data_IF_512532373436
#
_entry.id   IF_512532373436
#
_cell.length_a   1.000
_cell.length_b   1.000
_cell.length_c   1.000
_cell.angle_alpha   90.00
_cell.angle_beta   90.00
_cell.angle_gamma   90.00
#
_symmetry.space_group_name_H-M   'P 1'
#
loop_
_entity.id
_entity.type
_entity.pdbx_description
1 polymer ?
#
# COMPACT_ATOMS: atom_id res chain seq x y z
N UNK A 1 -33.13 20.73 16.78
CA UNK A 1 -32.38 19.56 16.06
C UNK A 1 -33.02 19.69 14.73
N UNK A 2 -32.07 19.85 13.77
CA UNK A 2 -32.25 19.27 11.97
C UNK A 2 -32.11 17.86 11.94
N UNK A 3 -32.56 17.13 10.93
CA UNK A 3 -32.12 15.74 9.91
C UNK A 3 -31.02 15.14 10.19
N UNK A 4 -29.97 16.09 9.87
CA UNK A 4 -28.45 16.45 9.25
C UNK A 4 -27.54 16.38 10.54
N UNK A 5 -28.25 16.81 11.24
CA UNK A 5 -27.14 17.10 12.59
C UNK A 5 -27.48 16.21 13.35
N UNK A 6 -28.69 15.11 13.64
CA UNK A 6 -28.99 13.94 14.28
C UNK A 6 -28.11 12.82 13.81
N UNK A 7 -28.30 13.10 12.16
CA UNK A 7 -27.33 11.92 11.93
C UNK A 7 -25.98 12.23 11.75
N UNK A 8 -25.25 13.29 12.35
CA UNK A 8 -23.92 13.61 12.97
C UNK A 8 -23.74 13.12 14.30
N UNK A 9 -24.64 13.59 14.64
CA UNK A 9 -25.13 13.05 16.39
C UNK A 9 -24.40 11.37 16.02
N UNK A 10 -25.40 10.76 15.58
CA UNK A 10 -25.29 9.43 15.64
C UNK A 10 -24.09 8.69 15.59
N UNK A 11 -23.57 9.15 14.26
CA UNK A 11 -22.44 8.26 13.27
C UNK A 11 -21.01 8.78 14.27
N UNK A 12 -21.24 10.36 14.97
CA UNK A 12 -19.67 10.33 16.43
C UNK A 12 -20.29 9.71 17.49
N UNK A 13 -21.30 9.41 18.18
CA UNK A 13 -21.45 9.00 19.04
C UNK A 13 -21.94 7.71 19.47
N UNK A 14 -21.62 6.75 18.23
CA UNK A 14 -22.18 5.53 18.46
C UNK A 14 -20.26 4.85 17.40
N UNK A 15 -19.85 5.23 17.44
CA UNK A 15 -18.21 5.55 16.38
C UNK A 15 -18.42 4.80 15.31
N UNK A 16 -19.55 5.27 14.32
CA UNK A 16 -19.76 4.46 12.85
C UNK A 16 -18.73 4.53 12.57
N UNK A 17 -18.25 3.62 11.41
CA UNK A 17 -17.79 4.02 10.05
C UNK A 17 -18.09 5.12 9.20
N UNK A 18 -16.57 5.88 8.71
CA UNK A 18 -16.63 7.27 7.83
C UNK A 18 -16.33 7.08 7.30
N UNK A 19 -17.15 6.68 6.09
CA UNK A 19 -16.95 6.01 4.54
C UNK A 19 -16.56 7.57 4.08
N UNK A 20 -15.47 7.60 3.37
CA UNK A 20 -15.93 8.62 2.16
C UNK A 20 -17.20 9.03 1.06
N UNK A 21 -17.52 9.83 0.86
CA UNK A 21 -18.89 10.09 0.29
C UNK A 21 -18.47 10.09 -0.86
N UNK A 22 -17.76 10.06 -1.58
CA UNK A 22 -17.50 9.19 -3.19
C UNK A 22 -17.75 7.68 -3.62
N UNK A 23 -17.28 6.70 -2.13
CA UNK A 23 -17.70 5.61 -1.99
C UNK A 23 -19.03 5.28 -1.76
N UNK A 24 -20.28 6.07 -1.58
CA UNK A 24 -21.53 5.87 -0.83
C UNK A 24 -22.31 6.04 -1.89
N UNK A 25 -23.60 5.40 -2.16
CA UNK A 25 -24.38 5.22 -2.92
C UNK A 25 -25.35 6.64 -2.37
N UNK A 26 -25.66 7.65 -3.14
CA UNK A 26 -26.60 8.56 -2.76
C UNK A 26 -27.86 8.73 -3.50
N UNK A 27 -29.05 7.83 -2.66
CA UNK A 27 -30.42 8.18 -2.95
C UNK A 27 -31.21 9.42 -2.88
N UNK A 28 -30.73 10.06 -2.22
CA UNK A 28 -31.95 11.15 -1.91
C UNK A 28 -31.38 12.41 -2.99
N UNK A 29 -32.30 13.28 -3.53
CA UNK A 29 -31.99 14.44 -4.05
C UNK A 29 -32.28 15.51 -3.38
N UNK A 30 -31.65 15.56 -2.20
CA UNK A 30 -32.05 16.93 -1.43
C UNK A 30 -30.74 17.17 -0.15
N UNK A 31 -30.01 15.69 -0.93
CA UNK A 31 -28.70 15.35 -0.27
C UNK A 31 -27.38 15.91 -1.09
N UNK A 32 -26.58 16.85 -0.75
CA UNK A 32 -25.83 17.28 -1.79
C UNK A 32 -24.20 16.95 -1.25
N UNK A 33 -23.60 16.12 -2.42
CA UNK A 33 -21.99 15.23 -1.66
C UNK A 33 -21.27 16.18 -1.15
N UNK A 34 -21.05 17.78 -1.46
CA UNK A 34 -20.52 18.85 -0.55
C UNK A 34 -21.02 19.30 0.60
N UNK A 35 -22.35 19.11 1.22
CA UNK A 35 -22.67 18.84 2.07
C UNK A 35 -21.88 18.82 3.57
N UNK A 36 -21.77 19.15 4.77
CA UNK A 36 -21.19 18.57 5.85
C UNK A 36 -22.05 17.29 6.86
N UNK A 37 -23.43 17.24 6.39
CA UNK A 37 -23.86 16.27 6.64
C UNK A 37 -23.88 14.85 6.11
N UNK A 38 -24.14 15.25 4.95
CA UNK A 38 -24.00 14.19 3.73
C UNK A 38 -23.15 13.00 3.94
N UNK A 39 -22.20 12.76 4.21
CA UNK A 39 -21.10 11.45 4.60
C UNK A 39 -21.94 10.92 6.00
N UNK A 40 -22.09 11.63 7.26
CA UNK A 40 -23.36 10.86 8.18
C UNK A 40 -24.53 10.20 7.23
N UNK A 41 -25.48 10.72 6.47
CA UNK A 41 -26.46 10.86 6.38
C UNK A 41 -26.10 9.27 5.11
N UNK A 42 -25.33 9.58 4.15
CA UNK A 42 -25.36 8.51 3.34
C UNK A 42 -24.69 7.37 4.25
N UNK A 43 -23.52 7.32 5.44
CA UNK A 43 -23.62 6.17 5.90
C UNK A 43 -24.48 5.56 6.62
N UNK A 44 -25.37 5.90 7.45
CA UNK A 44 -26.90 5.80 7.83
C UNK A 44 -27.54 5.32 7.18
N UNK A 45 -27.95 6.00 5.68
CA UNK A 45 -28.48 5.11 4.98
C UNK A 45 -27.81 3.37 4.39
N UNK A 46 -26.45 3.20 3.96
CA UNK A 46 -26.26 2.33 3.86
C UNK A 46 -25.72 1.16 4.92
N UNK A 47 -25.57 1.85 6.55
CA UNK A 47 -26.01 0.25 7.05
C UNK A 47 -27.45 0.58 7.64
N UNK A 48 -28.33 0.88 6.69
CA UNK A 48 -29.59 0.75 6.63
C UNK A 48 -30.25 1.08 8.11
N UNK A 49 -29.65 1.98 8.92
CA UNK A 49 -30.47 2.71 10.06
C UNK A 49 -31.66 4.00 9.50
N UNK A 50 -31.16 4.27 8.35
CA UNK A 50 -32.54 5.19 7.74
C UNK A 50 -32.41 4.82 6.08
N UNK A 51 -33.98 5.02 5.86
CA UNK A 51 -34.66 5.13 4.28
C UNK A 51 -35.09 6.34 3.58
N UNK A 52 -34.59 7.37 4.66
CA UNK A 52 -34.97 9.11 4.70
C UNK A 52 -36.53 9.00 4.92
N UNK A 53 -37.27 10.06 4.73
CA UNK A 53 -38.39 10.55 4.89
C UNK A 53 -39.58 9.94 4.13
N UNK A 54 -38.45 9.92 2.19
CA UNK A 54 -39.40 9.40 1.11
C UNK A 54 -38.61 8.31 0.43
N UNK A 55 -38.51 7.87 -0.65
CA UNK A 55 -37.51 7.38 -1.09
C UNK A 55 -36.77 8.22 -1.71
N UNK A 56 -36.72 9.11 -1.94
CA UNK A 56 -35.50 10.18 -2.67
C UNK A 56 -35.13 11.58 -1.86
N UNK A 57 -36.04 11.55 -0.87
CA UNK A 57 -35.83 12.82 0.48
C UNK A 57 -35.06 12.02 1.87
N UNK A 58 -34.53 12.85 2.30
CA UNK A 58 -34.05 12.60 3.36
C UNK A 58 -34.50 13.61 4.60
N UNK A 59 -34.51 14.99 3.55
CA UNK A 59 -35.13 16.13 4.76
C UNK A 59 -33.85 16.46 5.50
N UNK A 60 -32.93 16.93 5.22
CA UNK A 60 -31.91 17.51 5.20
C UNK A 60 -32.23 18.07 7.19
N UNK A 61 -32.79 19.29 6.47
CA UNK A 61 -33.04 20.52 7.26
C UNK A 61 -35.15 20.84 8.11
N UNK A 62 -35.53 19.47 7.70
CA UNK A 62 -36.86 19.10 8.75
C UNK A 62 -36.29 19.35 10.30
N UNK A 63 -36.78 19.58 11.03
CA UNK A 63 -37.12 19.19 12.34
C UNK A 63 -37.56 17.70 12.84
N UNK A 64 -36.92 17.49 14.06
CA UNK A 64 -36.47 15.83 13.93
C UNK A 64 -37.89 15.78 15.67
N UNK A 65 -38.58 15.17 15.59
CA UNK A 65 -39.84 14.57 17.10
C UNK A 65 -39.00 13.99 17.80
N UNK A 66 -38.84 14.12 19.08
CA UNK A 66 -38.36 13.04 20.23
C UNK A 66 -38.30 11.22 19.97
N UNK A 67 -39.57 11.12 19.32
CA UNK A 67 -39.88 9.53 18.80
C UNK A 67 -39.09 8.78 17.45
N UNK A 68 -39.37 10.18 16.49
CA UNK A 68 -38.23 9.78 15.48
C UNK A 68 -36.52 10.09 16.07
N UNK A 69 -36.12 10.47 17.17
CA UNK A 69 -34.64 10.46 17.03
C UNK A 69 -34.58 9.72 18.27
N UNK A 70 -35.84 9.01 18.89
CA UNK A 70 -35.53 7.68 19.60
C UNK A 70 -35.48 6.52 18.57
N UNK A 71 -36.28 6.78 18.02
CA UNK A 71 -36.55 5.35 16.79
C UNK A 71 -34.85 5.12 15.69
N UNK A 72 -34.41 6.12 15.54
CA UNK A 72 -33.06 6.22 15.07
C UNK A 72 -31.91 6.22 16.10
N UNK A 73 -31.91 6.29 17.23
CA UNK A 73 -30.80 6.03 18.16
C UNK A 73 -30.97 4.27 18.42
N UNK A 74 -32.19 3.94 18.26
CA UNK A 74 -32.49 2.32 18.55
C UNK A 74 -31.97 1.29 17.10
N UNK A 75 -32.31 2.01 16.26
CA UNK A 75 -31.91 1.45 14.59
C UNK A 75 -30.10 1.40 14.52
N UNK A 76 -29.59 2.40 14.90
CA UNK A 76 -28.26 2.56 15.57
C UNK A 76 -27.76 1.99 16.04
N UNK A 77 -28.25 1.84 17.53
CA UNK A 77 -27.46 0.17 18.11
C UNK A 77 -27.65 -0.93 17.52
N UNK A 78 -29.16 -1.18 16.86
CA UNK A 78 -28.86 -2.24 16.11
C UNK A 78 -28.22 -2.67 15.12
N UNK A 79 -28.24 -1.75 14.58
CA UNK A 79 -27.20 -1.98 13.04
C UNK A 79 -25.65 -1.41 13.03
N UNK A 80 -25.34 -1.02 14.21
CA UNK A 80 -23.84 -0.68 14.38
C UNK A 80 -23.08 -1.64 13.93
N UNK A 81 -21.80 -1.50 13.31
CA UNK A 81 -20.88 -2.68 13.31
C UNK A 81 -20.01 -3.04 14.55
N UNK A 82 -20.55 -4.01 14.56
CA UNK A 82 -19.80 -4.72 16.24
C UNK A 82 -18.69 -5.58 16.20
N UNK A 83 -18.19 -5.72 14.35
CA UNK A 83 -16.83 -6.38 14.07
C UNK A 83 -15.32 -4.69 13.60
N UNK A 84 -16.02 -3.88 13.58
CA UNK A 84 -15.02 -3.07 13.51
C UNK A 84 -14.04 -2.79 14.51
N UNK A 85 -12.87 -2.47 14.08
CA UNK A 85 -12.02 -2.34 15.53
C UNK A 85 -11.44 -0.93 15.23
N UNK A 86 -11.58 0.31 15.84
CA UNK A 86 -10.76 1.59 15.75
C UNK A 86 -9.69 1.68 16.56
N UNK A 87 -8.74 1.73 15.60
CA UNK A 87 -7.33 2.74 16.48
C UNK A 87 -7.03 3.89 16.94
N UNK A 88 -6.54 3.92 17.61
CA UNK A 88 -6.30 5.44 18.57
C UNK A 88 -4.53 4.91 18.91
N UNK A 89 -4.28 6.36 18.75
CA UNK A 89 -2.77 6.42 19.01
C UNK A 89 -2.11 5.99 20.02
N UNK A 90 -3.11 5.82 21.62
CA UNK A 90 -2.44 5.50 22.32
C UNK A 90 -2.21 4.41 22.43
N UNK A 91 -3.70 3.14 21.75
CA UNK A 91 -3.68 1.99 21.95
C UNK A 91 -1.93 1.37 20.85
N UNK A 92 -1.57 2.16 20.15
CA UNK A 92 -0.49 1.55 19.18
C UNK A 92 0.63 2.45 19.82
N UNK A 93 0.75 2.88 21.34
CA UNK A 93 1.86 3.64 21.94
C UNK A 93 2.64 4.83 20.92
N UNK A 94 1.65 5.75 20.46
CA UNK A 94 2.37 7.08 19.64
C UNK A 94 1.43 7.76 20.08
N UNK A 95 2.08 9.45 19.76
CA UNK A 95 1.71 10.82 20.58
C UNK A 95 0.25 11.23 19.40
N UNK A 96 0.16 10.92 18.26
CA UNK A 96 -0.40 10.93 17.41
C UNK A 96 -0.61 10.04 16.53
N UNK A 97 -1.77 9.81 15.72
CA UNK A 97 -1.92 8.77 14.66
C UNK A 97 -2.22 9.44 13.29
N UNK A 98 -1.51 9.02 12.01
CA UNK A 98 -1.56 9.91 10.86
C UNK A 98 -2.82 8.87 9.79
N UNK A 99 -1.84 7.85 9.21
CA UNK A 99 -2.31 7.34 8.51
C UNK A 99 -2.19 6.10 8.13
N UNK A 100 -2.90 5.37 7.35
CA UNK A 100 -2.66 3.71 7.32
C UNK A 100 -1.69 3.84 5.65
N UNK A 101 -0.38 3.74 5.42
CA UNK A 101 0.61 3.55 4.63
C UNK A 101 0.17 2.49 3.98
N UNK A 102 0.97 2.23 2.48
CA UNK A 102 1.01 1.48 1.77
C UNK A 102 0.05 0.41 1.55
N UNK A 103 -1.50 0.46 1.69
CA UNK A 103 -2.55 -0.43 1.24
C UNK A 103 -2.40 -1.20 0.04
N UNK A 104 -1.99 -2.81 0.65
CA UNK A 104 -2.12 -3.80 -0.36
C UNK A 104 -3.00 -5.09 -0.13
N UNK A 105 -3.97 -5.02 1.21
CA UNK A 105 -4.46 -6.04 2.04
C UNK A 105 -6.27 -5.53 1.54
N UNK A 106 -6.26 -4.64 0.62
CA UNK A 106 -7.39 -4.00 0.56
C UNK A 106 -8.45 -4.88 0.32
N UNK A 107 -8.68 -5.77 -0.25
CA UNK A 107 -9.86 -7.21 -0.47
C UNK A 107 -10.12 -7.86 0.76
N UNK A 108 -9.02 -7.82 1.96
CA UNK A 108 -9.28 -8.41 3.10
C UNK A 108 -9.47 -7.90 4.44
N UNK A 109 -9.36 -6.58 4.35
CA UNK A 109 -9.88 -5.08 5.12
C UNK A 109 -10.10 -4.29 4.26
N UNK A 110 -11.03 -3.23 5.35
CA UNK A 110 -11.35 -1.73 4.73
C UNK A 110 -10.60 -1.02 5.77
N UNK A 111 -9.03 -0.08 5.41
CA UNK A 111 -8.90 1.09 6.59
C UNK A 111 -9.47 2.52 6.22
N UNK A 112 -10.10 3.33 6.79
CA UNK A 112 -11.03 4.16 7.01
C UNK A 112 -9.71 5.23 8.10
N UNK A 113 -9.54 6.18 7.47
CA UNK A 113 -8.84 7.61 8.31
C UNK A 113 -9.96 8.07 8.69
N UNK A 114 -9.97 8.45 10.27
CA UNK A 114 -10.97 9.92 10.51
C UNK A 114 -10.05 10.67 10.96
N UNK A 115 -9.70 11.78 9.96
CA UNK A 115 -8.87 12.68 10.95
C UNK A 115 -9.71 13.86 12.03
N UNK A 116 -8.47 13.94 13.37
CA UNK A 116 -9.16 14.31 13.83
C UNK A 116 -9.08 16.35 13.74
N UNK A 117 -9.53 17.26 15.05
CA UNK A 117 -9.24 18.54 14.88
C UNK A 117 -8.35 18.41 16.04
N UNK A 118 -7.35 19.21 16.53
CA UNK A 118 -6.47 19.57 17.03
C UNK A 118 -7.71 20.42 17.92
N UNK A 119 -7.43 19.63 19.39
CA UNK A 119 -8.77 20.29 20.27
C UNK A 119 -9.55 19.96 20.95
N UNK A 120 -9.97 19.15 19.60
CA UNK A 120 -11.59 19.04 19.33
C UNK A 120 -11.87 16.76 19.83
N UNK A 121 -11.31 16.43 18.37
CA UNK A 121 -10.93 14.77 18.13
C UNK A 121 -9.88 14.61 17.80
N UNK A 122 -9.03 13.32 18.64
CA UNK A 122 -8.33 12.31 18.08
C UNK A 122 -8.11 12.24 16.59
N UNK A 123 -7.44 11.56 15.89
CA UNK A 123 -7.13 11.08 14.65
C UNK A 123 -7.57 9.53 14.93
N UNK A 124 -8.20 8.66 14.21
CA UNK A 124 -8.26 7.27 14.38
C UNK A 124 -8.51 6.75 13.37
N UNK A 125 -7.66 5.67 13.19
CA UNK A 125 -8.18 4.43 11.71
C UNK A 125 -9.43 3.16 12.19
N UNK A 126 -10.36 3.39 11.24
CA UNK A 126 -11.51 2.50 11.41
C UNK A 126 -10.88 1.22 10.46
N UNK A 127 -11.13 -0.20 10.73
CA UNK A 127 -10.54 -1.20 10.46
C UNK A 127 -11.79 -2.05 10.43
N UNK A 128 -12.25 -2.29 8.84
CA UNK A 128 -13.97 -3.47 8.76
C UNK A 128 -13.30 -4.47 8.16
N UNK A 129 -13.38 -5.62 8.59
CA UNK A 129 -12.81 -7.28 8.39
C UNK A 129 -13.89 -7.10 6.93
N UNK A 130 -13.56 -8.05 6.02
CA UNK A 130 -14.02 -7.89 4.78
C UNK A 130 -14.07 -9.33 4.51
N UNK A 131 -12.96 -10.55 4.54
CA UNK A 131 -13.34 -11.89 4.78
C UNK A 131 -12.58 -12.36 5.13
N UNK A 132 -12.32 -13.84 5.82
CA UNK A 132 -11.22 -14.36 6.77
C UNK A 132 -9.70 -14.43 5.64
N UNK A 133 -9.14 -14.12 6.65
CA UNK A 133 -7.11 -14.87 6.00
C UNK A 133 -6.35 -14.04 6.92
N UNK A 134 -5.13 -13.83 6.35
CA UNK A 134 -4.05 -13.13 7.30
C UNK A 134 -3.48 -11.79 5.90
N UNK A 135 -3.33 -10.87 6.43
CA UNK A 135 -2.61 -9.88 5.65
C UNK A 135 -1.83 -8.88 6.42
N UNK A 136 -1.63 -7.55 6.49
CA UNK A 136 -0.30 -7.01 6.28
C UNK A 136 -1.17 -5.46 7.02
N UNK A 137 -0.83 -4.50 7.98
CA UNK A 137 -0.94 -3.13 8.24
C UNK A 137 0.07 -2.40 8.62
N UNK A 138 0.59 -1.36 7.61
CA UNK A 138 1.33 -0.45 8.10
C UNK A 138 0.79 1.09 8.68
N UNK A 139 1.32 1.67 10.01
CA UNK A 139 0.60 2.70 10.10
C UNK A 139 1.41 4.12 10.62
N UNK A 140 1.14 4.99 10.16
CA UNK A 140 2.48 6.24 10.36
C UNK A 140 1.66 6.75 11.48
N UNK A 141 2.73 7.05 12.24
CA UNK A 141 2.21 8.14 13.03
C UNK A 141 3.63 8.96 13.92
N UNK A 142 3.62 9.77 14.79
CA UNK A 142 4.13 10.27 15.74
C UNK A 142 4.67 9.92 16.98
N UNK A 143 5.77 9.81 17.20
CA UNK A 143 6.32 10.04 18.66
C UNK A 143 7.52 10.67 19.64
N UNK A 144 7.34 11.25 20.25
CA UNK A 144 8.03 12.30 20.56
C UNK A 144 8.72 13.86 19.58
N UNK A 145 7.45 13.88 18.87
CA UNK A 145 7.38 14.66 17.60
C UNK A 145 8.25 14.49 16.05
N UNK A 146 9.07 12.55 16.65
CA UNK A 146 9.60 12.31 15.32
C UNK A 146 8.61 11.31 14.49
N UNK A 147 8.72 11.20 12.82
CA UNK A 147 7.70 9.80 12.40
C UNK A 147 8.14 8.66 13.33
N UNK A 148 6.80 8.03 13.44
CA UNK A 148 6.94 6.43 13.76
C UNK A 148 6.36 6.14 12.98
N UNK A 149 6.98 4.67 12.19
CA UNK A 149 6.12 3.40 11.71
C UNK A 149 6.12 2.35 12.36
N UNK A 150 4.66 1.82 12.36
CA UNK A 150 3.73 0.36 13.01
C UNK A 150 3.76 -0.63 12.28
N UNK A 151 3.81 -1.74 12.36
CA UNK A 151 3.81 -2.57 11.48
C UNK A 151 3.02 -3.62 12.32
N UNK A 152 1.84 -4.42 11.53
CA UNK A 152 1.44 -5.49 12.34
C UNK A 152 0.54 -6.35 10.92
N UNK A 153 0.89 -7.44 11.88
CA UNK A 153 -0.09 -8.55 10.91
C UNK A 153 -1.37 -8.94 11.71
N UNK A 154 -2.53 -8.54 10.50
CA UNK A 154 -3.53 -9.21 10.45
C UNK A 154 -4.44 -10.10 10.51
N UNK A 155 -5.24 -10.47 11.37
CA UNK A 155 -5.64 -11.71 11.23
C UNK A 155 -7.34 -11.50 11.18
N UNK A 156 -7.97 -12.10 10.33
CA UNK A 156 -9.51 -12.17 10.53
C UNK A 156 -9.68 -13.56 10.31
N UNK A 157 -10.60 -14.07 11.32
CA UNK A 157 -11.10 -15.27 11.26
C UNK A 157 -13.08 -14.98 11.61
N UNK A 158 -13.47 -16.33 11.49
CA UNK A 158 -14.88 -16.31 11.78
C UNK A 158 -15.17 -16.85 13.11
N UNK A 159 -15.35 -15.82 13.89
CA UNK A 159 -15.81 -16.57 15.19
C UNK A 159 -17.57 -16.40 15.70
N UNK A 160 -18.16 -17.28 15.80
CA UNK A 160 -19.65 -17.57 16.52
C UNK A 160 -20.60 -16.69 14.82
N UNK A 161 -19.85 -17.17 13.74
CA UNK A 161 -20.26 -16.09 12.91
C UNK A 161 -20.63 -14.99 12.21
N UNK A 162 -19.80 -14.04 12.91
CA UNK A 162 -19.20 -12.75 12.70
C UNK A 162 -17.48 -12.94 12.28
N UNK A 163 -16.96 -11.93 11.61
CA UNK A 163 -15.35 -11.71 11.25
C UNK A 163 -15.13 -11.16 12.15
N UNK A 164 -14.12 -11.46 12.73
CA UNK A 164 -12.95 -11.11 14.04
C UNK A 164 -12.23 -10.62 13.69
N UNK A 165 -11.46 -9.11 13.58
CA UNK A 165 -9.95 -8.84 13.48
C UNK A 165 -9.91 -8.60 14.47
N UNK A 166 -8.00 -9.35 14.37
CA UNK A 166 -6.75 -8.94 15.35
C UNK A 166 -5.72 -8.71 14.85
N UNK A 167 -4.40 -7.97 15.56
CA UNK A 167 -3.13 -7.43 15.55
C UNK A 167 -2.66 -8.03 16.21
N UNK A 168 -1.72 -8.30 15.56
CA UNK A 168 -0.19 -8.39 16.23
C UNK A 168 1.24 -7.57 15.38
N UNK A 169 1.86 -6.82 16.45
CA UNK A 169 2.66 -6.01 16.26
C UNK A 169 3.84 -7.07 15.85
N UNK A 170 4.48 -6.24 14.40
CA UNK A 170 5.97 -7.00 14.57
C UNK A 170 7.10 -6.16 13.93
N UNK A 171 8.18 -6.55 14.07
CA UNK A 171 9.36 -6.26 13.45
C UNK A 171 9.60 -6.72 12.17
N UNK A 172 9.48 -7.71 11.78
CA UNK A 172 9.74 -8.16 10.29
C UNK A 172 9.42 -7.63 9.26
N UNK A 173 10.28 -8.45 8.48
CA UNK A 173 10.44 -7.41 6.93
C UNK A 173 9.64 -9.13 5.78
N UNK A 174 8.93 -8.75 4.74
CA UNK A 174 8.72 -9.77 4.06
C UNK A 174 9.28 -9.91 2.66
N UNK A 175 9.45 -11.17 2.31
CA UNK A 175 10.24 -10.82 1.10
C UNK A 175 10.08 -10.44 0.09
N UNK A 176 11.03 -9.23 -0.45
CA UNK A 176 10.77 -8.93 -1.39
C UNK A 176 11.36 -9.23 -2.68
N UNK A 177 10.80 -8.58 -3.76
CA UNK A 177 11.06 -8.56 -5.43
C UNK A 177 12.46 -7.97 -5.26
N UNK A 178 13.61 -8.48 -6.05
CA UNK A 178 14.50 -8.07 -6.52
C UNK A 178 14.33 -8.14 -8.25
N UNK A 179 14.31 -7.06 -8.52
CA UNK A 179 13.99 -6.86 -10.29
C UNK A 179 15.19 -7.35 -11.53
N UNK A 180 15.73 -8.53 -12.21
CA UNK A 180 16.29 -8.61 -12.68
C UNK A 180 15.99 -8.07 -14.15
N UNK A 181 16.66 -7.26 -14.90
CA UNK A 181 16.70 -6.80 -16.03
C UNK A 181 16.61 -8.03 -17.64
N UNK A 182 16.14 -7.74 -17.90
CA UNK A 182 16.07 -9.17 -19.17
C UNK A 182 15.68 -8.47 -20.09
N UNK A 183 16.28 -9.01 -21.40
CA UNK A 183 16.02 -8.30 -22.77
C UNK A 183 14.57 -9.17 -23.15
N UNK A 184 14.23 -8.47 -24.16
CA UNK A 184 12.73 -9.35 -24.49
C UNK A 184 12.75 -10.55 -24.83
N UNK A 185 14.29 -10.92 -25.54
CA UNK A 185 14.89 -12.06 -26.47
C UNK A 185 15.35 -12.67 -25.47
N UNK A 186 15.12 -12.39 -24.26
CA UNK A 186 15.97 -13.41 -23.34
C UNK A 186 15.32 -14.07 -22.59
N UNK A 187 15.35 -15.55 -22.69
CA UNK A 187 14.81 -16.76 -21.81
C UNK A 187 15.36 -16.79 -20.57
N UNK A 188 14.83 -17.10 -19.78
CA UNK A 188 15.79 -17.47 -18.55
C UNK A 188 15.59 -18.79 -18.30
N UNK A 189 16.20 -19.60 -18.04
CA UNK A 189 15.90 -20.90 -17.54
C UNK A 189 16.73 -21.00 -16.38
N UNK A 190 17.42 -20.96 -15.73
CA UNK A 190 17.45 -20.95 -14.07
C UNK A 190 18.27 -20.04 -13.23
N UNK A 191 17.59 -19.31 -12.64
CA UNK A 191 18.53 -18.45 -11.78
C UNK A 191 19.35 -19.05 -10.47
N UNK A 192 20.70 -18.86 -10.07
CA UNK A 192 21.21 -19.43 -8.71
C UNK A 192 21.47 -17.94 -8.14
N UNK A 193 21.80 -18.18 -6.10
CA UNK A 193 21.90 -16.97 -5.88
C UNK A 193 22.79 -17.36 -4.81
N UNK A 194 23.60 -17.10 -4.74
CA UNK A 194 25.37 -16.98 -3.78
C UNK A 194 24.58 -15.36 -3.12
N UNK A 195 25.87 -15.40 -1.86
CA UNK A 195 25.79 -14.13 -0.83
C UNK A 195 27.29 -13.64 -1.87
N UNK A 196 27.36 -12.19 -1.41
CA UNK A 196 28.72 -11.26 -2.10
C UNK A 196 30.27 -12.40 -2.14
N UNK A 197 30.06 -12.86 -0.75
CA UNK A 197 31.85 -13.56 -0.19
C UNK A 197 31.16 -15.07 -0.81
N UNK A 198 30.33 -15.15 -1.61
CA UNK A 198 30.07 -16.78 -2.36
C UNK A 198 29.91 -17.89 -2.22
N UNK A 199 29.21 -17.48 -0.62
CA UNK A 199 28.15 -18.51 0.01
C UNK A 199 26.94 -19.15 -0.69
N UNK A 200 26.76 -20.14 -1.54
CA UNK A 200 25.69 -20.26 -2.03
C UNK A 200 24.36 -20.63 -1.39
N UNK A 201 23.68 -20.01 -1.62
CA UNK A 201 21.89 -19.86 -1.25
C UNK A 201 20.95 -20.55 -1.69
N UNK A 202 20.98 -20.45 -2.76
CA UNK A 202 20.20 -21.34 -3.39
C UNK A 202 20.84 -21.93 -5.17
N UNK A 203 20.72 -23.00 -5.45
CA UNK A 203 21.49 -23.30 -6.59
C UNK A 203 20.57 -23.00 -8.11
N UNK A 204 18.78 -23.05 -7.94
CA UNK A 204 17.76 -22.94 -7.97
C UNK A 204 16.57 -22.49 -7.54
N UNK A 205 16.46 -20.97 -7.44
CA UNK A 205 15.85 -19.93 -7.21
C UNK A 205 14.81 -19.80 -7.94
N UNK A 206 13.33 -20.19 -7.61
CA UNK A 206 12.33 -19.69 -8.26
C UNK A 206 11.81 -17.97 -8.70
N UNK A 207 11.41 -18.50 -10.11
CA UNK A 207 12.01 -16.92 -10.78
C UNK A 207 10.22 -16.96 -11.56
N UNK A 208 9.74 -15.74 -11.81
CA UNK A 208 8.60 -15.32 -12.40
C UNK A 208 8.74 -13.83 -12.74
N UNK A 209 7.56 -13.62 -13.54
CA UNK A 209 7.09 -11.99 -13.97
C UNK A 209 6.65 -11.27 -12.42
N UNK A 210 7.42 -10.00 -12.71
CA UNK A 210 7.54 -9.04 -11.53
C UNK A 210 5.91 -8.28 -11.63
N UNK A 211 5.90 -8.23 -10.23
CA UNK A 211 4.20 -7.48 -9.88
C UNK A 211 4.28 -6.40 -10.46
N UNK A 212 3.74 -5.91 -11.39
CA UNK A 212 3.29 -4.56 -12.11
C UNK A 212 4.18 -4.40 -13.25
N UNK A 213 5.24 -5.09 -13.62
CA UNK A 213 5.43 -4.90 -15.15
C UNK A 213 5.40 -5.86 -16.04
N UNK A 214 5.19 -5.62 -16.68
CA UNK A 214 4.52 -6.53 -18.20
C UNK A 214 5.77 -7.08 -18.88
N UNK A 215 7.18 -6.60 -19.27
CA UNK A 215 7.92 -6.67 -19.70
C UNK A 215 9.39 -6.34 -19.51
N UNK A 216 10.26 -6.88 -19.83
CA UNK A 216 11.80 -6.32 -19.77
C UNK A 216 12.39 -6.85 -17.67
N UNK A 217 11.85 -7.53 -17.40
CA UNK A 217 11.95 -8.14 -15.93
C UNK A 217 11.87 -9.33 -15.56
N UNK A 218 12.52 -10.04 -14.79
CA UNK A 218 12.39 -11.56 -14.00
C UNK A 218 12.53 -10.92 -12.91
N UNK A 219 11.64 -11.53 -11.70
CA UNK A 219 11.77 -11.69 -10.79
C UNK A 219 12.12 -13.17 -9.93
N UNK A 220 13.31 -12.72 -8.46
CA UNK A 220 13.29 -13.59 -7.89
C UNK A 220 12.88 -12.86 -6.24
N UNK A 221 12.50 -13.51 -4.90
CA UNK A 221 12.51 -12.92 -3.94
C UNK A 221 13.56 -13.28 -3.04
N UNK A 222 14.07 -12.03 -2.05
CA UNK A 222 14.51 -12.19 -1.26
C UNK A 222 14.20 -11.97 -0.18
N UNK A 223 14.73 -13.10 0.64
CA UNK A 223 14.24 -13.59 1.85
C UNK A 223 14.97 -12.89 3.07
N UNK A 224 16.10 -12.55 2.90
CA UNK A 224 16.63 -11.88 4.28
C UNK A 224 17.44 -10.36 3.60
N UNK A 225 17.96 -9.66 4.45
CA UNK A 225 18.71 -8.39 3.84
C UNK A 225 20.17 -8.76 3.85
N UNK A 226 20.71 -8.23 2.65
CA UNK A 226 22.36 -8.89 2.45
C UNK A 226 22.91 -8.28 1.00
N UNK A 227 23.55 -8.41 0.52
CA UNK A 227 24.14 -8.35 -0.88
C UNK A 227 24.47 -9.78 -1.67
N UNK A 228 24.12 -9.78 -2.59
CA UNK A 228 23.89 -11.23 -3.30
C UNK A 228 24.16 -11.15 -4.97
N UNK A 229 24.86 -11.65 -5.45
CA UNK A 229 24.89 -11.92 -6.63
C UNK A 229 23.78 -13.06 -7.07
N UNK A 230 23.03 -12.73 -8.02
CA UNK A 230 22.19 -13.79 -8.97
C UNK A 230 23.04 -13.95 -10.19
N UNK A 231 22.92 -15.63 -10.56
CA UNK A 231 23.40 -15.83 -11.54
C UNK A 231 22.72 -16.32 -12.40
N UNK A 232 22.00 -15.56 -13.29
CA UNK A 232 20.91 -16.11 -14.42
C UNK A 232 21.45 -16.71 -15.69
N UNK A 233 20.68 -18.30 -15.87
CA UNK A 233 21.13 -18.77 -17.30
C UNK A 233 20.29 -18.41 -17.87
N UNK A 234 20.47 -17.79 -19.30
CA UNK A 234 19.78 -17.99 -19.91
C UNK A 234 19.74 -19.36 -21.51
N UNK A 235 18.53 -19.37 -22.01
CA UNK A 235 18.46 -20.67 -23.05
C UNK A 235 19.38 -20.83 -24.04
N UNK A 236 19.93 -19.38 -24.49
CA UNK A 236 20.71 -19.23 -25.41
C UNK A 236 22.79 -19.52 -24.89
N UNK A 237 22.27 -20.09 -23.18
CA UNK A 237 23.89 -20.76 -23.10
C UNK A 237 24.59 -19.62 -22.56
N UNK A 238 24.46 -18.44 -21.50
CA UNK A 238 25.01 -17.28 -21.83
C UNK A 238 24.67 -16.96 -20.13
N UNK A 239 25.65 -17.19 -19.11
CA UNK A 239 25.12 -17.01 -17.85
C UNK A 239 25.83 -15.03 -17.38
N UNK A 240 24.38 -14.34 -16.94
CA UNK A 240 25.00 -13.25 -16.55
C UNK A 240 24.84 -13.05 -15.30
N UNK A 241 25.84 -12.11 -14.38
CA UNK A 241 25.17 -11.93 -12.82
C UNK A 241 24.88 -10.49 -12.71
N UNK A 242 24.04 -10.55 -12.01
CA UNK A 242 23.12 -9.53 -10.97
C UNK A 242 23.65 -9.36 -9.60
N UNK A 243 24.66 -8.08 -9.43
CA UNK A 243 24.48 -7.42 -7.88
C UNK A 243 23.10 -7.17 -7.74
N UNK A 244 22.65 -7.83 -6.53
CA UNK A 244 21.45 -7.50 -5.71
C UNK A 244 21.95 -6.70 -4.57
N UNK A 245 21.52 -5.50 -3.53
CA UNK A 245 21.14 -5.06 -2.12
C UNK A 245 20.26 -4.94 -1.91
N UNK A 246 20.09 -5.95 -0.60
CA UNK A 246 18.51 -5.73 -0.46
C UNK A 246 19.21 -5.12 1.46
N UNK A 247 18.65 -4.07 1.24
CA UNK A 247 18.55 -3.30 2.73
C UNK A 247 17.49 -3.09 3.37
N UNK A 248 17.42 -2.68 4.87
CA UNK A 248 16.33 -2.51 6.14
C UNK A 248 16.16 -0.88 5.36
N UNK A 249 14.66 -0.81 5.15
CA UNK A 249 14.64 0.21 4.98
C UNK A 249 14.54 1.65 5.86
N UNK A 250 14.90 2.66 5.55
CA UNK A 250 15.01 3.84 7.02
C UNK A 250 13.50 3.97 7.17
N UNK A 251 12.45 3.63 6.23
CA UNK A 251 11.09 3.82 7.02
C UNK A 251 10.09 2.59 7.35
N UNK A 252 9.79 2.29 8.15
CA UNK A 252 9.60 0.57 8.81
C UNK A 252 8.66 0.23 8.00
N UNK A 253 9.01 0.12 6.51
CA UNK A 253 7.66 -0.75 5.86
C UNK A 253 8.30 -2.38 5.73
N UNK A 254 7.22 -2.77 5.32
CA UNK A 254 7.49 -4.41 5.33
C UNK A 254 8.39 -4.84 4.26
N UNK A 255 8.32 -4.25 3.06
CA UNK A 255 9.63 -5.01 1.91
C UNK A 255 10.77 -3.81 2.35
N UNK A 256 11.78 -5.11 1.89
CA UNK A 256 13.51 -4.10 1.81
C UNK A 256 13.47 -3.10 1.13
N UNK A 257 14.64 -2.50 1.10
CA UNK A 257 15.05 -1.37 -0.42
C UNK A 257 15.79 -2.01 -0.70
N UNK A 258 15.29 -2.21 -2.42
CA UNK A 258 16.05 -2.94 -3.28
C UNK A 258 16.78 -2.55 -4.21
N UNK A 259 18.12 -2.61 -4.71
CA UNK A 259 18.68 -2.40 -5.25
C UNK A 259 19.42 -3.37 -6.04
N UNK A 260 19.70 -3.21 -7.96
CA UNK A 260 19.91 -4.50 -8.64
C UNK A 260 20.71 -4.08 -9.82
N UNK A 261 21.98 -4.53 -9.79
CA UNK A 261 22.54 -4.10 -10.80
C UNK A 261 23.22 -5.29 -11.73
N UNK A 262 22.51 -5.49 -13.44
CA UNK A 262 23.28 -6.59 -14.49
C UNK A 262 24.74 -5.85 -15.05
N UNK A 263 25.49 -7.20 -14.86
CA UNK A 263 26.30 -7.44 -15.06
C UNK A 263 26.91 -7.55 -16.65
N UNK A 264 27.67 -5.77 -17.03
CA UNK A 264 27.99 -6.43 -18.25
C UNK A 264 29.66 -5.61 -18.31
N UNK A 265 30.49 -7.01 -19.33
CA UNK A 265 31.54 -7.44 -19.18
C UNK A 265 31.76 -6.21 -20.60
N UNK A 266 31.20 -5.93 -21.44
CA UNK A 266 31.64 -5.19 -22.72
C UNK A 266 30.26 -3.76 -22.50
N UNK A 267 31.56 -2.56 -22.55
CA UNK A 267 30.57 -1.72 -22.61
C UNK A 267 31.10 -0.57 -24.37
N UNK A 268 29.97 -1.09 -24.86
CA UNK A 268 29.92 -0.38 -26.15
C UNK A 268 29.34 1.39 -26.17
N UNK A 269 30.26 2.11 -26.39
CA UNK A 269 30.35 3.82 -26.46
C UNK A 269 29.88 4.09 -27.86
N UNK A 270 28.12 3.71 -27.79
CA UNK A 270 27.96 4.39 -29.52
C UNK A 270 28.17 6.19 -28.82
N UNK A 271 29.09 6.34 -29.32
CA UNK A 271 29.58 7.96 -29.38
C UNK A 271 28.26 8.71 -30.73
N UNK A 272 28.39 8.23 -31.69
CA UNK A 272 27.05 8.58 -32.57
C UNK A 272 25.69 8.84 -31.79
N UNK A 273 25.30 8.28 -31.34
CA UNK A 273 23.85 8.14 -30.74
C UNK A 273 23.82 9.32 -29.52
N UNK A 274 25.13 9.43 -28.68
CA UNK A 274 25.12 10.63 -27.85
C UNK A 274 24.80 12.33 -28.72
N UNK A 275 25.01 12.12 -29.37
CA UNK A 275 25.30 13.57 -30.06
C UNK A 275 23.68 13.38 -31.53
N UNK A 276 23.42 12.14 -31.55
CA UNK A 276 21.79 12.75 -31.97
C UNK A 276 20.96 12.83 -31.55
N UNK A 277 20.75 14.63 -32.31
CA UNK A 277 20.03 15.96 -31.99
C UNK A 277 20.64 16.99 -31.38
N UNK A 278 21.95 16.96 -31.62
CA UNK A 278 22.60 17.91 -31.81
C UNK A 278 23.68 18.64 -33.20
N UNK A 279 22.77 19.37 -33.68
CA UNK A 279 23.67 20.32 -35.44
C UNK A 279 24.98 20.18 -35.31
N UNK A 280 25.72 19.99 -34.52
CA UNK A 280 27.22 20.56 -34.73
C UNK A 280 28.03 19.42 -33.95
N UNK A 281 28.45 18.36 -34.23
CA UNK A 281 29.76 17.82 -34.00
C UNK A 281 30.05 16.70 -35.02
N UNK A 282 31.93 17.14 -34.47
CA UNK A 282 32.57 16.33 -36.18
C UNK A 282 32.29 14.58 -36.16
N UNK A 283 31.27 14.41 -36.89
CA UNK A 283 31.16 13.10 -37.59
C UNK A 283 32.45 11.71 -37.40
N UNK A 284 33.72 12.82 -38.27
CA UNK A 284 34.52 11.80 -38.45
C UNK A 284 35.22 11.83 -37.68
N UNK A 285 35.35 12.58 -36.38
CA UNK A 285 36.32 12.38 -35.19
C UNK A 285 35.52 11.50 -34.39
N UNK A 286 34.24 11.22 -34.49
CA UNK A 286 33.50 10.05 -33.47
C UNK A 286 33.43 8.53 -34.36
N UNK A 287 33.93 8.86 -35.29
CA UNK A 287 34.10 7.22 -36.07
C UNK A 287 35.17 6.95 -35.69
N UNK A 288 36.64 7.48 -34.92
CA UNK A 288 38.13 7.24 -34.75
C UNK A 288 38.08 6.74 -33.30
N UNK A 289 37.09 7.38 -32.18
CA UNK A 289 36.70 6.96 -31.16
C UNK A 289 36.39 5.67 -30.77
N UNK A 290 35.97 4.62 -31.60
CA UNK A 290 35.55 3.39 -31.86
C UNK A 290 36.86 2.89 -32.08
N UNK A 291 37.75 2.97 -32.81
CA UNK A 291 38.99 2.15 -33.01
C UNK A 291 40.48 2.15 -32.03
N UNK A 292 40.06 2.09 -30.68
CA UNK A 292 41.25 2.21 -30.03
C UNK A 292 41.30 1.09 -28.82
N UNK A 293 42.10 -0.02 -28.88
CA UNK A 293 42.35 -0.77 -28.01
C UNK A 293 42.01 -0.35 -26.38
N UNK A 294 41.45 -1.36 -25.99
CA UNK A 294 41.44 -1.31 -24.37
C UNK A 294 42.51 -0.94 -23.98
N UNK A 295 43.05 -0.21 -22.75
CA UNK A 295 43.92 0.00 -21.82
C UNK A 295 43.60 0.28 -20.25
N UNK A 296 42.66 -0.88 -19.71
CA UNK A 296 42.48 -0.63 -18.50
C UNK A 296 43.93 -1.63 -17.86
N UNK A 297 45.12 -1.12 -17.40
CA UNK A 297 46.01 -1.72 -16.49
C UNK A 297 45.60 -1.75 -15.15
N UNK A 298 45.70 -3.01 -15.10
CA UNK A 298 45.45 -2.89 -12.94
C UNK A 298 46.40 -2.30 -12.14
N UNK A 299 46.18 -1.52 -11.38
CA UNK A 299 46.45 -1.33 -9.98
C UNK A 299 45.30 -1.01 -8.87
#
# INVERSE_FOLDING_TARGET
>A
MKRGQLASILVKAFDLPRYSVYELKNPFKDVHLLDSHSPNILTLYKLGITTGTSPDKFSVNAPVTRGQAAKLMKATEENKPTTMVTLEAETLRLDELQFVAYKTDTDLYKSIEVYGKPGYTKTKIQLIPLKEGKGTLHIRGTLSDKPMNKKFYVYIKKVNGELKLTLEETADYLPTEALLQVAPNEEVKNVSLSTLDGKLVSDNVSFGKCAGYETGFTCIKIEEPGKYIATVRFAAGEDVRYAIEAKVPEMDKFQYDMKTLRERTTYVFDVERIFDGYDYYDKEAAKIAVAGPSLFHGT
#
